data_IF_142929709041
#
_entry.id   IF_142929709041
#
_cell.length_a   1.000
_cell.length_b   1.000
_cell.length_c   1.000
_cell.angle_alpha   90.00
_cell.angle_beta   90.00
_cell.angle_gamma   90.00
#
_symmetry.space_group_name_H-M   'P 1'
#
loop_
_entity.id
_entity.type
_entity.pdbx_description
1 polymer ?
#
# COMPACT_ATOMS: atom_id res chain seq x y z
N UNK A 1 5.40 -1.01 -6.78
CA UNK A 1 6.40 -2.87 -6.78
C UNK A 1 7.06 -2.35 -5.45
N UNK A 2 6.69 -2.93 -4.99
CA UNK A 2 7.24 -3.30 -3.23
C UNK A 2 8.43 -3.80 -3.72
N UNK A 3 9.38 -2.66 -2.43
CA UNK A 3 11.14 -3.20 -2.14
C UNK A 3 11.40 -3.54 -0.93
N UNK A 4 12.18 -4.76 -1.02
CA UNK A 4 12.10 -4.92 0.29
C UNK A 4 13.67 -5.36 1.21
N UNK A 5 13.79 -4.28 1.81
CA UNK A 5 15.50 -4.39 2.26
C UNK A 5 15.49 -4.92 3.57
N UNK A 6 16.60 -5.41 3.81
CA UNK A 6 17.13 -5.72 5.05
C UNK A 6 18.22 -4.65 5.72
N UNK A 7 17.40 -4.49 6.87
CA UNK A 7 18.53 -3.04 7.47
C UNK A 7 19.72 -3.29 8.07
N UNK A 8 20.48 -2.61 8.71
CA UNK A 8 21.59 -3.02 9.21
C UNK A 8 21.26 -3.45 10.93
N UNK A 9 20.02 -3.16 11.35
CA UNK A 9 19.87 -3.66 12.64
C UNK A 9 19.22 -5.41 12.31
N UNK A 10 19.24 -5.85 11.54
CA UNK A 10 18.53 -7.24 10.89
C UNK A 10 17.26 -7.75 10.66
N UNK A 11 16.38 -6.09 10.83
CA UNK A 11 14.99 -5.86 10.11
C UNK A 11 14.69 -5.97 9.14
N UNK A 12 13.53 -5.75 8.44
CA UNK A 12 13.32 -6.24 7.31
C UNK A 12 12.29 -4.96 6.69
N UNK A 13 12.54 -3.92 6.18
CA UNK A 13 11.97 -2.49 5.56
C UNK A 13 11.39 -3.14 4.31
N UNK A 14 9.65 -3.17 4.27
CA UNK A 14 8.95 -3.25 3.18
C UNK A 14 8.68 -1.41 2.57
N UNK A 15 8.92 -1.25 1.39
CA UNK A 15 8.45 0.03 0.70
C UNK A 15 8.12 0.38 -0.45
N UNK A 16 6.83 0.59 -0.31
CA UNK A 16 5.77 0.76 -1.92
C UNK A 16 6.15 1.75 -2.34
N UNK A 17 6.23 1.83 -3.47
CA UNK A 17 5.81 3.04 -4.80
C UNK A 17 4.83 2.63 -5.56
N UNK A 18 3.83 3.24 -5.84
CA UNK A 18 3.02 3.35 -7.01
C UNK A 18 2.26 4.64 -7.13
N UNK A 19 2.50 4.90 -8.83
CA UNK A 19 2.42 5.84 -9.51
C UNK A 19 0.73 6.73 -8.86
N UNK A 20 0.14 7.99 -8.13
CA UNK A 20 -1.00 8.08 -7.23
C UNK A 20 -1.17 7.66 -6.56
N UNK A 21 -0.20 6.96 -5.44
CA UNK A 21 -0.43 6.61 -4.35
C UNK A 21 1.02 7.12 -3.69
N UNK A 22 0.97 7.94 -2.15
CA UNK A 22 1.83 8.28 -1.21
C UNK A 22 2.68 7.02 -0.79
N UNK A 23 4.02 7.37 -1.05
CA UNK A 23 5.05 6.04 -0.87
C UNK A 23 4.64 5.81 0.71
N UNK A 24 4.95 4.46 0.57
CA UNK A 24 3.85 3.48 2.03
C UNK A 24 5.37 2.61 2.67
N UNK A 25 5.77 3.03 3.80
CA UNK A 25 7.06 2.27 4.32
C UNK A 25 6.31 1.55 5.24
N UNK A 26 6.87 0.51 5.72
CA UNK A 26 7.07 -0.28 7.28
C UNK A 26 8.23 -1.74 7.48
N UNK A 27 8.84 -1.31 8.91
CA UNK A 27 9.19 -1.99 9.19
C UNK A 27 9.17 -3.14 10.44
N UNK A 28 9.81 -4.80 9.82
CA UNK A 28 9.38 -6.32 10.45
C UNK A 28 10.23 -6.45 10.82
N UNK A 29 9.95 -7.37 11.77
CA UNK A 29 11.25 -8.78 12.00
C UNK A 29 11.78 -9.63 11.58
N UNK A 30 10.81 -10.38 10.42
CA UNK A 30 11.23 -11.32 8.88
C UNK A 30 10.65 -10.81 8.27
N UNK A 31 11.45 -11.53 7.12
CA UNK A 31 11.48 -10.99 5.51
C UNK A 31 9.91 -11.24 5.37
N UNK A 32 9.00 -12.37 5.71
CA UNK A 32 8.23 -13.08 5.26
C UNK A 32 6.92 -11.85 5.80
N UNK A 33 7.28 -11.85 6.84
CA UNK A 33 6.17 -10.58 6.98
C UNK A 33 6.47 -9.30 6.38
N UNK A 34 7.12 -8.88 6.34
CA UNK A 34 7.73 -7.43 5.05
C UNK A 34 6.82 -8.11 3.93
N UNK A 35 7.26 -9.15 3.02
CA UNK A 35 6.64 -9.64 1.55
C UNK A 35 5.25 -9.82 1.71
N UNK A 36 4.36 -10.71 3.02
CA UNK A 36 3.15 -10.42 2.92
C UNK A 36 2.46 -9.12 3.32
N UNK A 37 3.22 -8.52 3.69
CA UNK A 37 2.45 -6.97 4.32
C UNK A 37 2.72 -6.46 2.93
N UNK A 38 3.62 -6.44 2.35
CA UNK A 38 3.68 -5.89 0.83
C UNK A 38 3.19 -6.18 -0.01
N UNK A 39 2.65 -7.18 -0.16
CA UNK A 39 1.29 -7.84 -0.77
C UNK A 39 0.13 -7.15 -0.70
N UNK A 40 0.09 -7.29 0.45
CA UNK A 40 -2.01 -7.12 1.02
C UNK A 40 -1.67 -5.30 0.90
N UNK A 41 -0.84 -4.76 0.93
CA UNK A 41 -0.67 -3.17 0.96
C UNK A 41 -0.75 -3.30 -0.78
N UNK A 42 -0.10 -3.55 -1.48
CA UNK A 42 -0.35 -2.90 -3.42
C UNK A 42 -1.44 -3.94 -3.53
N UNK A 43 -2.19 -4.89 -3.08
CA UNK A 43 -3.71 -4.94 -3.73
C UNK A 43 -4.44 -3.56 -3.15
N UNK A 44 -4.44 -3.74 -1.91
CA UNK A 44 -5.12 -2.49 -1.37
C UNK A 44 -5.12 -1.12 -2.36
N UNK A 45 -4.23 -0.84 -2.53
CA UNK A 45 -3.82 0.26 -3.52
C UNK A 45 -4.28 -0.21 -4.89
N UNK A 46 -4.29 -1.56 -5.62
CA UNK A 46 -4.98 -1.93 -6.54
C UNK A 46 -6.48 -1.44 -6.65
N UNK A 47 -7.01 -2.52 -5.19
CA UNK A 47 -8.29 -2.04 -5.31
C UNK A 47 -8.77 -0.56 -5.05
N UNK A 48 -8.32 -0.14 -4.77
CA UNK A 48 -8.56 1.57 -4.40
C UNK A 48 -8.76 1.24 -2.91
N UNK A 49 -8.64 0.68 -2.18
CA UNK A 49 -9.12 0.34 -0.71
C UNK A 49 -8.19 0.42 0.68
N UNK A 50 -7.18 1.17 -0.25
CA UNK A 50 -5.56 1.84 0.70
C UNK A 50 -5.97 2.70 1.61
N UNK A 51 -6.14 2.18 2.94
CA UNK A 51 -6.25 3.25 4.11
C UNK A 51 -4.69 3.67 4.49
N UNK A 52 -4.58 4.82 4.43
CA UNK A 52 -2.75 5.33 4.73
C UNK A 52 -3.02 5.21 6.30
N UNK A 53 -2.42 3.92 7.09
CA UNK A 53 -2.20 3.77 8.47
C UNK A 53 -0.84 4.75 8.74
N UNK A 54 -0.60 5.91 8.80
CA UNK A 54 0.99 6.39 8.90
C UNK A 54 1.12 6.76 10.36
N UNK A 55 2.02 6.92 11.12
CA UNK A 55 2.46 7.35 12.08
C UNK A 55 2.79 8.48 11.34
N UNK A 56 1.95 9.63 12.03
CA UNK A 56 1.67 11.43 12.05
C UNK A 56 2.90 12.00 10.98
N UNK A 57 3.55 11.91 9.92
CA UNK A 57 3.95 12.83 9.37
C UNK A 57 3.09 12.66 7.83
N UNK A 58 2.40 13.74 7.53
CA UNK A 58 2.18 14.59 6.34
C UNK A 58 1.20 13.40 5.27
N UNK A 59 0.35 13.14 5.12
CA UNK A 59 -0.70 13.64 3.83
C UNK A 59 -2.10 13.91 4.42
N UNK A 60 -2.76 14.63 3.87
CA UNK A 60 -4.05 15.42 4.10
C UNK A 60 -4.55 13.84 3.36
N UNK A 61 -5.82 13.40 4.66
CA UNK A 61 -6.85 11.77 3.56
C UNK A 61 -7.72 12.58 2.90
N UNK A 62 -7.86 13.88 2.53
CA UNK A 62 -8.72 14.59 1.27
C UNK A 62 -8.34 14.55 0.20
N UNK A 63 -6.92 14.23 -0.32
CA UNK A 63 -6.21 13.95 -1.20
C UNK A 63 -6.65 12.87 -2.08
N UNK A 64 -6.21 11.40 -1.19
CA UNK A 64 -6.84 10.16 -1.20
C UNK A 64 -8.28 10.06 -1.61
N UNK A 65 -8.82 10.62 -1.43
CA UNK A 65 -10.39 10.24 -1.21
C UNK A 65 -10.65 10.92 -2.82
N UNK A 66 -10.36 12.21 -3.10
CA UNK A 66 -10.77 12.72 -3.99
C UNK A 66 -10.11 12.04 -5.77
N UNK A 67 -9.65 10.89 -5.44
CA UNK A 67 -8.84 10.37 -6.78
C UNK A 67 -10.19 8.68 -6.84
N UNK A 68 -10.42 8.50 -5.44
CA UNK A 68 -10.98 6.89 -5.57
C UNK A 68 -12.45 7.39 -6.26
N UNK A 69 -12.86 8.36 -6.27
CA UNK A 69 -14.73 8.86 -6.38
C UNK A 69 -14.32 8.70 -8.01
N UNK A 70 -13.36 9.45 -9.07
CA UNK A 70 -13.12 9.16 -10.32
C UNK A 70 -12.72 7.90 -11.08
N UNK A 71 -11.92 7.50 -10.09
CA UNK A 71 -11.33 5.98 -10.88
C UNK A 71 -11.95 4.52 -10.73
N UNK A 72 -12.82 4.44 -9.80
CA UNK A 72 -13.08 3.19 -9.32
C UNK A 72 -14.75 2.70 -9.29
N UNK A 73 -15.08 2.88 -10.68
CA UNK A 73 -16.33 2.24 -11.68
C UNK A 73 -16.14 2.41 -13.69
N UNK A 74 -15.25 1.01 -13.40
CA UNK A 74 -16.34 0.36 -14.19
C UNK A 74 -15.73 -1.20 -14.11
N UNK A 75 -15.00 -1.97 -13.52
CA UNK A 75 -14.12 -3.31 -13.91
C UNK A 75 -14.76 -3.74 -12.17
N UNK A 76 -15.40 -3.77 -11.59
CA UNK A 76 -15.99 -4.60 -10.58
C UNK A 76 -17.25 -5.55 -11.42
N UNK A 77 -16.77 -5.99 -12.00
CA UNK A 77 -17.59 -7.01 -13.11
C UNK A 77 -17.66 -8.36 -11.98
N UNK A 78 -18.81 -8.43 -10.83
CA UNK A 78 -19.44 -9.74 -11.01
C UNK A 78 -18.97 -11.10 -11.24
N UNK A 79 -18.36 -12.08 -11.09
CA UNK A 79 -17.95 -13.32 -11.55
C UNK A 79 -19.58 -13.90 -11.24
N UNK A 80 -20.63 -13.51 -12.41
CA UNK A 80 -21.10 -14.41 -12.49
C UNK A 80 -20.76 -15.16 -13.68
N UNK A 81 -20.03 -16.67 -13.84
CA UNK A 81 -20.47 -17.54 -14.21
C UNK A 81 -19.95 -18.99 -14.29
#
# INVERSE_FOLDING_TARGET
MATIVKTSSGTWKALIRKTGWPATAKTFRTKRDAEDWARRTEDEMVRGVYIQRAPAERMTVEAALTRYLKEVTPTKRVGLH
#
